data_IF_622791944746
#
_entry.id   IF_622791944746
#
_cell.length_a   1.000
_cell.length_b   1.000
_cell.length_c   1.000
_cell.angle_alpha   90.00
_cell.angle_beta   90.00
_cell.angle_gamma   90.00
#
_symmetry.space_group_name_H-M   'P 1'
#
loop_
_entity.id
_entity.type
_entity.pdbx_description
1 polymer ?
#
# COMPACT_ATOMS: atom_id res chain seq x y z
N UNK A 1 20.67 -7.75 -19.80
CA UNK A 1 20.38 -6.75 -18.22
C UNK A 1 19.98 -7.69 -17.14
N UNK A 2 20.90 -7.46 -16.55
CA UNK A 2 20.86 -8.79 -15.26
C UNK A 2 20.15 -8.00 -14.17
N UNK A 3 19.31 -8.73 -13.35
CA UNK A 3 18.62 -7.95 -12.11
C UNK A 3 19.55 -7.95 -11.00
N UNK A 4 19.42 -7.02 -10.87
CA UNK A 4 20.09 -6.31 -9.74
C UNK A 4 19.73 -7.00 -8.42
N UNK A 5 20.74 -7.43 -7.46
CA UNK A 5 19.95 -7.25 -5.99
C UNK A 5 19.44 -6.09 -5.66
N UNK A 6 18.34 -6.29 -4.71
CA UNK A 6 17.51 -5.31 -4.07
C UNK A 6 17.54 -4.65 -2.88
N UNK A 7 18.30 -3.89 -3.05
CA UNK A 7 18.91 -2.71 -1.52
C UNK A 7 17.44 -2.74 -0.69
N UNK A 8 17.68 -2.42 0.52
CA UNK A 8 16.87 -2.30 1.35
C UNK A 8 16.02 -0.49 1.16
N UNK A 9 17.03 0.14 0.75
CA UNK A 9 16.57 1.32 0.02
C UNK A 9 15.76 1.40 -0.90
N UNK A 10 15.96 0.61 -1.70
CA UNK A 10 14.92 0.42 -3.11
C UNK A 10 13.58 0.05 -2.65
N UNK A 11 13.63 -0.98 -2.20
CA UNK A 11 12.31 -1.54 -1.77
C UNK A 11 11.27 -0.73 -1.11
N UNK A 12 11.97 0.11 0.02
CA UNK A 12 11.48 1.43 0.65
C UNK A 12 10.87 2.29 -0.37
N UNK A 13 11.28 2.21 -1.52
CA UNK A 13 11.53 3.40 -2.24
C UNK A 13 10.12 2.61 -3.15
N UNK A 14 9.98 2.10 -3.32
CA UNK A 14 9.27 1.13 -3.94
C UNK A 14 7.64 0.87 -3.54
N UNK A 15 7.89 0.80 -2.21
CA UNK A 15 6.75 0.28 -1.06
C UNK A 15 6.55 1.79 -1.08
N UNK A 16 6.94 3.45 -0.76
CA UNK A 16 6.51 4.63 -0.72
C UNK A 16 5.42 5.20 -2.08
N UNK A 17 6.36 4.74 -2.96
CA UNK A 17 5.45 4.47 -4.12
C UNK A 17 4.12 4.15 -4.65
N UNK A 18 4.22 3.11 -4.02
CA UNK A 18 2.98 2.05 -3.90
C UNK A 18 2.28 2.65 -2.98
N UNK A 19 2.62 3.39 -1.91
CA UNK A 19 1.47 3.75 -0.63
C UNK A 19 0.80 5.51 -1.29
N UNK A 20 1.86 5.69 -2.16
CA UNK A 20 1.00 7.22 -2.76
C UNK A 20 0.28 6.83 -3.86
N UNK A 21 0.77 5.74 -4.38
CA UNK A 21 -0.13 5.97 -5.59
C UNK A 21 -1.63 4.90 -5.21
N UNK A 22 -1.08 4.22 -4.17
CA UNK A 22 -3.00 3.61 -3.23
C UNK A 22 -3.38 4.44 -2.99
N UNK A 23 -2.86 6.13 -2.04
CA UNK A 23 -3.86 6.86 -1.59
C UNK A 23 -4.00 7.53 -2.34
N UNK A 24 -3.99 8.36 -3.77
CA UNK A 24 -4.19 9.05 -4.71
C UNK A 24 -5.78 7.96 -5.36
N UNK A 25 -5.50 6.97 -5.56
CA UNK A 25 -6.05 6.18 -6.74
C UNK A 25 -7.69 6.46 -5.46
N UNK A 26 -7.63 5.57 -4.52
CA UNK A 26 -8.63 5.30 -3.42
C UNK A 26 -9.25 7.30 -2.91
N UNK A 27 -8.37 8.38 -3.27
CA UNK A 27 -9.12 9.05 -2.99
C UNK A 27 -10.30 9.86 -4.47
N UNK A 28 -9.59 8.93 -5.24
CA UNK A 28 -10.75 9.64 -6.36
C UNK A 28 -12.07 8.72 -5.99
N UNK A 29 -12.07 7.53 -5.67
CA UNK A 29 -13.47 6.77 -5.22
C UNK A 29 -13.85 7.15 -4.07
N UNK A 30 -13.17 8.12 -3.03
CA UNK A 30 -13.73 8.70 -1.97
C UNK A 30 -13.57 8.33 -0.68
N UNK A 31 -12.23 7.34 -0.77
CA UNK A 31 -11.84 6.78 0.21
C UNK A 31 -10.69 6.90 0.35
N UNK A 32 -10.34 6.92 2.34
CA UNK A 32 -9.40 7.44 2.32
C UNK A 32 -8.96 6.75 4.16
N UNK A 33 -7.78 6.15 3.79
CA UNK A 33 -7.34 5.19 4.89
C UNK A 33 -6.33 5.51 5.47
N UNK A 34 -6.54 6.51 6.63
CA UNK A 34 -5.79 7.50 7.58
C UNK A 34 -4.50 6.65 8.08
N UNK A 35 -4.40 5.61 8.04
CA UNK A 35 -3.23 5.10 8.51
C UNK A 35 -1.99 4.52 7.77
N UNK A 36 -2.28 4.53 6.39
CA UNK A 36 -1.83 3.75 5.34
C UNK A 36 -0.27 3.92 5.25
N UNK A 37 0.63 3.64 5.17
CA UNK A 37 1.92 4.29 5.35
C UNK A 37 2.58 2.53 4.92
N UNK A 38 4.12 2.85 5.18
CA UNK A 38 4.81 2.01 5.01
C UNK A 38 5.30 1.68 6.29
N UNK A 39 5.41 0.19 6.02
CA UNK A 39 5.68 -0.68 7.76
C UNK A 39 7.57 -0.80 8.09
N UNK A 40 7.54 0.02 8.53
CA UNK A 40 9.55 0.29 9.10
C UNK A 40 9.90 -0.83 10.08
N UNK A 41 9.26 -1.99 10.24
CA UNK A 41 9.35 -2.96 11.13
C UNK A 41 9.87 -3.61 10.31
N UNK A 42 9.60 -3.86 9.12
CA UNK A 42 10.40 -4.79 8.47
C UNK A 42 11.73 -4.47 7.66
N UNK A 43 12.42 -3.87 7.85
CA UNK A 43 13.42 -3.14 7.27
C UNK A 43 14.72 -4.74 7.73
N UNK A 44 14.72 -4.98 9.06
CA UNK A 44 15.79 -5.78 9.08
C UNK A 44 15.58 -7.63 8.65
N UNK A 45 14.23 -7.94 7.87
CA UNK A 45 14.83 -8.76 7.52
C UNK A 45 15.75 -9.02 5.88
N UNK A 46 15.85 -10.17 6.19
CA UNK A 46 16.79 -10.44 4.27
C UNK A 46 16.59 -11.91 4.15
N UNK A 47 16.44 -11.67 2.86
CA UNK A 47 15.90 -10.38 1.83
C UNK A 47 15.15 -9.36 2.40
N UNK A 48 15.35 -8.07 2.07
CA UNK A 48 14.78 -6.89 2.74
C UNK A 48 13.01 -7.31 2.26
N UNK A 49 12.38 -7.22 3.51
CA UNK A 49 11.19 -7.40 2.77
C UNK A 49 10.39 -5.89 3.82
N UNK A 50 9.52 -4.93 2.93
CA UNK A 50 9.29 -4.21 3.42
C UNK A 50 7.43 -4.22 3.01
N UNK A 51 7.18 -3.92 4.28
CA UNK A 51 5.33 -4.34 4.09
C UNK A 51 4.58 -2.46 3.99
N UNK A 52 3.78 -2.83 3.30
CA UNK A 52 2.40 -1.81 3.33
C UNK A 52 1.47 -1.79 4.81
N UNK A 53 1.65 -0.88 4.91
CA UNK A 53 0.72 -0.79 6.57
C UNK A 53 -0.90 -0.26 5.65
N UNK A 54 -1.65 -0.94 5.50
CA UNK A 54 -3.37 -0.40 5.06
C UNK A 54 -3.91 0.25 6.44
N UNK A 55 -4.24 -0.51 7.83
CA UNK A 55 -4.42 0.20 8.96
C UNK A 55 -5.99 0.40 8.67
N UNK A 56 -6.80 0.75 9.80
CA UNK A 56 -7.75 0.00 10.30
C UNK A 56 -8.81 1.60 9.49
N UNK A 57 -9.72 1.33 9.34
CA UNK A 57 -10.74 2.18 8.70
C UNK A 57 -12.30 2.17 9.06
N UNK A 58 -13.20 2.61 8.88
CA UNK A 58 -14.09 2.31 9.67
C UNK A 58 -15.31 1.44 8.71
N UNK A 59 -16.42 1.09 9.70
CA UNK A 59 -17.30 0.29 8.93
C UNK A 59 -17.84 0.80 7.23
N UNK A 60 -18.29 2.37 7.48
CA UNK A 60 -18.62 3.16 6.39
C UNK A 60 -17.64 3.27 5.40
N UNK A 61 -16.12 3.60 5.54
CA UNK A 61 -15.25 3.12 4.70
C UNK A 61 -14.88 1.79 4.19
N UNK A 62 -15.15 0.67 4.97
CA UNK A 62 -15.20 -0.65 4.22
C UNK A 62 -16.16 -0.96 3.28
N UNK A 63 -17.36 -0.04 3.57
CA UNK A 63 -18.41 -0.34 2.71
C UNK A 63 -18.20 0.27 1.37
N UNK A 64 -17.41 1.29 1.41
CA UNK A 64 -17.12 2.07 0.38
C UNK A 64 -16.32 1.44 -0.44
N UNK A 65 -15.54 0.50 0.10
CA UNK A 65 -14.06 -0.29 -0.56
C UNK A 65 -15.09 -1.81 -1.43
N UNK A 66 -15.83 -2.04 -0.45
CA UNK A 66 -16.78 -2.99 -1.09
C UNK A 66 -17.31 -2.79 -2.02
N UNK A 67 -17.68 -1.31 -2.43
CA UNK A 67 -18.71 -1.20 -3.84
C UNK A 67 -17.41 -0.64 -4.83
N UNK A 68 -16.37 -0.57 -4.66
CA UNK A 68 -15.39 -0.13 -5.40
C UNK A 68 -14.77 -1.72 -6.39
N UNK A 69 -14.38 -2.45 -5.05
CA UNK A 69 -13.89 -3.64 -5.73
C UNK A 69 -15.33 -4.62 -6.13
N UNK A 70 -16.44 -4.21 -6.08
CA UNK A 70 -17.45 -5.04 -6.81
C UNK A 70 -17.32 -5.20 -8.07
N UNK A 71 -17.18 -3.50 -8.31
CA UNK A 71 -17.29 -2.76 -9.94
C UNK A 71 -16.20 -3.33 -10.38
N UNK A 72 -14.95 -3.37 -10.03
CA UNK A 72 -14.07 -3.50 -10.38
C UNK A 72 -13.83 -5.27 -10.83
N UNK A 73 -14.45 -5.74 -9.88
CA UNK A 73 -14.51 -7.09 -9.68
C UNK A 73 -15.81 -8.25 -11.23
N UNK A 74 -16.48 -7.23 -11.73
CA UNK A 74 -17.44 -7.48 -12.59
C UNK A 74 -16.56 -7.38 -13.96
#
# INVERSE_FOLDING_TARGET
MTRERRTAADAVSEAEAACEELAAVLRRTGIVLPSLMVDPVTYGYEPPRVLVELGRCNVETTRKLIAVLKRAAQ
#
